data_IF_214680208255
#
_entry.id   IF_214680208255
#
_cell.length_a   1.000
_cell.length_b   1.000
_cell.length_c   1.000
_cell.angle_alpha   90.00
_cell.angle_beta   90.00
_cell.angle_gamma   90.00
#
_symmetry.space_group_name_H-M   'P 1'
#
loop_
_entity.id
_entity.type
_entity.pdbx_description
1 polymer ?
#
# COMPACT_ATOMS: atom_id res chain seq x y z
N UNK A 1 -49.28 17.46 -11.26
CA UNK A 1 -49.40 17.63 -10.08
C UNK A 1 -48.19 17.85 -9.14
N UNK A 2 -47.97 19.30 -8.77
CA UNK A 2 -47.11 19.99 -7.81
C UNK A 2 -46.28 19.84 -6.81
N UNK A 3 -44.93 20.43 -7.11
CA UNK A 3 -43.72 19.55 -6.13
C UNK A 3 -44.14 20.98 -4.84
N UNK A 4 -43.32 20.54 -3.91
CA UNK A 4 -43.25 22.10 -2.68
C UNK A 4 -41.33 22.33 -2.47
N UNK A 5 -41.27 23.48 -2.98
CA UNK A 5 -40.55 24.32 -2.84
C UNK A 5 -39.15 24.53 -1.79
N UNK A 6 -38.40 24.96 -1.91
CA UNK A 6 -37.35 25.45 -1.29
C UNK A 6 -37.13 26.09 0.35
N UNK A 7 -36.74 25.88 1.53
CA UNK A 7 -36.32 26.68 2.54
C UNK A 7 -34.84 27.03 2.61
N UNK A 8 -34.71 28.25 2.23
CA UNK A 8 -33.55 28.68 2.27
C UNK A 8 -32.99 29.35 3.49
N UNK A 9 -32.29 28.54 4.46
CA UNK A 9 -31.52 29.10 6.01
C UNK A 9 -30.65 30.28 5.82
N UNK A 10 -31.00 31.93 5.74
CA UNK A 10 -29.97 32.49 6.18
C UNK A 10 -29.37 32.42 7.36
N UNK A 11 -27.84 32.23 7.26
CA UNK A 11 -27.18 33.38 8.54
C UNK A 11 -26.73 34.38 8.51
N UNK A 12 -26.94 35.04 9.78
CA UNK A 12 -27.10 36.45 9.72
C UNK A 12 -25.39 36.24 10.66
N UNK A 13 -24.49 37.21 10.27
CA UNK A 13 -23.15 37.37 10.78
C UNK A 13 -23.13 38.48 11.65
N UNK A 14 -22.78 38.29 12.88
CA UNK A 14 -22.71 39.75 13.49
C UNK A 14 -21.16 39.46 13.93
N UNK A 15 -20.67 40.39 13.87
CA UNK A 15 -19.34 41.28 13.94
C UNK A 15 -18.49 41.49 15.20
N UNK A 16 -18.00 41.10 16.12
CA UNK A 16 -17.48 41.06 17.64
C UNK A 16 -16.33 42.44 16.94
N UNK A 17 -16.27 43.36 17.67
CA UNK A 17 -15.21 44.12 18.01
C UNK A 17 -13.92 44.14 18.70
N UNK A 18 -13.06 44.78 18.11
CA UNK A 18 -11.75 44.52 19.18
C UNK A 18 -11.77 45.76 20.05
N UNK A 19 -11.19 45.98 21.12
CA UNK A 19 -10.83 46.49 22.31
C UNK A 19 -9.75 46.19 22.18
N UNK A 20 -9.05 47.56 22.30
CA UNK A 20 -7.27 47.64 22.44
C UNK A 20 -6.90 47.87 24.01
N UNK A 21 -6.26 47.31 24.80
CA UNK A 21 -6.02 47.76 26.23
C UNK A 21 -4.29 48.74 25.76
N UNK A 22 -4.38 49.91 26.20
CA UNK A 22 -3.26 50.35 26.51
C UNK A 22 -2.76 50.73 27.79
N UNK A 23 -2.01 50.19 28.03
CA UNK A 23 -1.13 49.81 29.39
C UNK A 23 -0.10 50.95 29.71
N UNK A 24 0.03 52.39 29.93
CA UNK A 24 1.31 53.14 29.90
C UNK A 24 1.70 52.91 31.36
N UNK A 25 3.48 52.79 31.56
CA UNK A 25 3.71 52.75 32.46
C UNK A 25 5.44 54.05 32.82
N UNK A 26 4.95 54.64 33.52
CA UNK A 26 6.06 55.94 33.26
C UNK A 26 7.34 55.29 33.97
N UNK A 27 8.98 55.95 33.62
CA UNK A 27 9.92 55.75 33.99
C UNK A 27 10.34 56.26 35.37
N UNK A 28 11.68 55.73 35.44
CA UNK A 28 12.85 56.08 36.31
C UNK A 28 14.03 55.61 35.70
N UNK A 29 14.39 56.95 35.54
CA UNK A 29 16.18 57.10 35.09
C UNK A 29 17.47 56.97 35.99
N UNK A 30 18.22 55.55 36.86
CA UNK A 30 19.07 55.74 36.88
C UNK A 30 20.04 55.67 36.22
N UNK A 31 21.53 56.54 36.30
CA UNK A 31 22.74 56.03 35.72
C UNK A 31 23.47 55.22 36.27
N UNK A 32 24.39 53.91 35.32
CA UNK A 32 25.45 53.01 35.49
C UNK A 32 26.30 52.99 34.55
N UNK A 33 27.66 53.59 34.71
CA UNK A 33 28.60 53.41 33.80
C UNK A 33 28.92 51.95 33.52
N UNK A 34 29.10 51.68 32.11
CA UNK A 34 29.78 50.37 31.24
C UNK A 34 30.99 50.27 31.37
N UNK A 35 31.18 48.76 31.35
CA UNK A 35 32.46 48.90 31.26
C UNK A 35 32.61 47.99 29.78
N UNK A 36 33.43 48.70 29.49
CA UNK A 36 34.01 48.46 27.69
C UNK A 36 34.85 46.80 27.67
N UNK A 37 33.94 45.96 26.87
CA UNK A 37 35.00 44.47 26.98
C UNK A 37 33.42 43.72 26.29
N UNK A 38 33.19 43.81 25.13
CA UNK A 38 32.42 42.80 24.34
C UNK A 38 33.34 41.99 23.66
N UNK A 39 33.99 40.94 24.02
CA UNK A 39 34.49 39.56 23.42
C UNK A 39 33.06 39.07 22.43
N UNK A 40 33.48 39.18 21.49
CA UNK A 40 31.89 38.33 20.36
C UNK A 40 32.70 37.19 20.43
N UNK A 41 31.49 36.33 21.38
CA UNK A 41 31.56 35.19 21.25
C UNK A 41 30.76 34.52 20.19
N UNK A 42 31.86 34.23 19.22
CA UNK A 42 30.86 33.25 18.04
C UNK A 42 30.62 32.58 18.21
N UNK A 43 29.29 32.47 17.96
CA UNK A 43 28.68 30.92 18.10
C UNK A 43 28.96 29.47 17.21
N UNK A 44 29.65 28.40 17.47
CA UNK A 44 30.45 27.48 16.55
C UNK A 44 29.47 27.61 15.80
N UNK A 45 29.80 27.58 14.76
CA UNK A 45 29.11 26.85 13.04
C UNK A 45 28.37 26.14 13.36
N UNK A 46 26.87 25.89 13.72
CA UNK A 46 26.37 24.79 12.92
C UNK A 46 27.07 23.50 12.44
N UNK A 47 27.69 22.62 13.12
CA UNK A 47 28.46 21.50 12.17
C UNK A 47 27.35 21.07 11.48
N UNK A 48 27.28 20.99 10.34
CA UNK A 48 26.55 20.19 9.69
C UNK A 48 25.70 18.88 9.34
N UNK A 49 24.57 19.01 9.48
CA UNK A 49 24.21 17.57 10.21
C UNK A 49 24.82 16.48 9.17
N UNK A 50 25.36 15.17 10.36
CA UNK A 50 25.93 14.23 9.72
C UNK A 50 25.03 13.78 8.81
N UNK A 51 25.29 13.81 7.50
CA UNK A 51 24.68 12.85 6.79
C UNK A 51 24.06 11.69 7.19
N UNK A 52 22.81 10.80 7.43
CA UNK A 52 22.50 10.32 7.88
C UNK A 52 22.52 8.83 6.85
N UNK A 53 23.14 8.14 7.31
CA UNK A 53 23.35 6.51 6.77
C UNK A 53 22.29 6.33 5.90
N UNK A 54 22.81 6.01 4.57
CA UNK A 54 21.86 5.24 3.48
C UNK A 54 20.70 4.51 4.38
N UNK A 55 19.22 4.72 4.11
CA UNK A 55 18.55 3.56 4.03
C UNK A 55 18.65 2.28 3.07
N UNK A 56 18.78 1.24 3.94
CA UNK A 56 18.96 -0.38 3.42
C UNK A 56 17.99 -1.13 3.65
N UNK A 57 17.11 -0.82 2.26
CA UNK A 57 15.94 -1.55 2.27
C UNK A 57 16.00 -2.92 1.97
N UNK A 58 14.90 -3.84 2.51
CA UNK A 58 14.90 -5.17 1.94
C UNK A 58 13.83 -5.30 1.69
N UNK A 59 12.53 -4.94 1.75
CA UNK A 59 11.09 -4.91 1.01
C UNK A 59 11.06 -3.32 1.21
N UNK A 60 10.06 -3.40 0.48
CA UNK A 60 8.94 -2.35 -0.06
C UNK A 60 7.47 -2.32 -0.31
N UNK A 61 6.32 -1.59 0.53
CA UNK A 61 5.38 -1.94 -0.27
C UNK A 61 4.66 -0.95 -0.62
N UNK A 62 4.01 -0.35 -1.61
CA UNK A 62 3.33 0.45 -2.61
C UNK A 62 1.94 -0.01 -2.39
N UNK A 63 1.03 1.60 -2.15
CA UNK A 63 -0.35 1.18 -1.63
C UNK A 63 -1.12 2.26 -2.52
N UNK A 64 -1.94 3.25 -2.29
CA UNK A 64 -2.59 3.79 -3.26
C UNK A 64 -1.88 5.30 -3.45
N UNK A 65 -1.81 6.09 -2.19
CA UNK A 65 -1.37 7.32 -1.97
C UNK A 65 -0.11 7.21 -0.91
N UNK A 66 0.49 6.22 -0.77
CA UNK A 66 1.70 5.99 0.27
C UNK A 66 2.39 4.80 -0.22
N UNK A 67 4.00 4.88 0.21
CA UNK A 67 4.52 3.66 0.45
C UNK A 67 5.54 3.58 1.69
N UNK A 68 5.34 2.05 2.04
CA UNK A 68 6.25 1.89 3.05
C UNK A 68 7.38 0.93 2.74
N UNK A 69 8.65 0.78 3.50
CA UNK A 69 9.92 0.10 3.44
C UNK A 69 10.39 -0.77 5.30
N UNK A 70 10.69 -1.57 4.41
CA UNK A 70 11.30 -2.37 6.12
C UNK A 70 12.78 -2.39 5.39
N UNK A 71 13.88 -1.86 6.38
CA UNK A 71 15.09 -1.74 6.33
C UNK A 71 15.51 -3.27 7.02
N UNK A 72 16.79 -3.87 6.73
CA UNK A 72 17.71 -4.64 7.30
C UNK A 72 17.46 -4.68 8.52
N UNK A 73 17.70 -3.38 9.59
CA UNK A 73 17.63 -3.38 10.80
C UNK A 73 16.28 -3.40 11.48
N UNK A 74 15.41 -4.02 10.61
CA UNK A 74 13.95 -4.35 10.81
C UNK A 74 12.96 -3.31 11.92
N UNK A 75 13.59 -1.96 11.00
CA UNK A 75 12.74 -1.11 11.16
C UNK A 75 11.81 -0.40 9.66
N UNK A 76 10.31 0.01 10.28
CA UNK A 76 9.60 0.06 9.11
C UNK A 76 9.65 2.10 8.61
N UNK A 77 9.45 2.68 7.67
CA UNK A 77 9.56 3.56 7.12
C UNK A 77 8.66 3.62 6.52
N UNK A 78 7.82 4.80 6.36
CA UNK A 78 6.51 5.05 5.23
C UNK A 78 6.85 6.51 4.95
N UNK A 79 6.24 6.83 3.30
CA UNK A 79 5.94 7.99 3.13
C UNK A 79 4.94 8.38 1.95
N UNK A 80 4.54 9.96 1.54
CA UNK A 80 3.86 9.70 0.45
C UNK A 80 2.27 10.56 1.61
N UNK A 81 1.07 10.16 1.11
CA UNK A 81 -0.07 10.87 1.99
C UNK A 81 -0.22 10.30 3.56
N UNK A 82 -0.14 11.09 4.12
CA UNK A 82 -0.66 10.98 5.28
C UNK A 82 -1.71 11.29 6.85
N UNK A 83 -3.05 11.93 5.42
CA UNK A 83 -3.68 12.47 6.26
C UNK A 83 -4.81 11.38 6.60
N UNK A 84 -4.56 10.46 6.77
CA UNK A 84 -5.71 9.25 7.28
C UNK A 84 -4.58 8.67 8.47
N UNK A 85 -3.15 9.40 9.01
CA UNK A 85 -2.10 8.98 9.87
C UNK A 85 -1.78 7.23 9.24
N UNK A 86 -2.13 7.28 7.83
CA UNK A 86 -2.03 6.13 7.28
C UNK A 86 0.00 5.62 6.86
N UNK A 87 0.67 6.65 7.78
CA UNK A 87 2.64 6.90 7.85
C UNK A 87 2.74 6.25 8.65
N UNK A 88 1.74 6.30 10.01
CA UNK A 88 2.10 5.48 11.26
C UNK A 88 3.24 6.43 12.13
N UNK A 89 3.22 7.95 12.15
CA UNK A 89 4.70 8.23 12.61
C UNK A 89 4.28 9.15 13.78
N UNK A 90 2.67 8.97 14.10
CA UNK A 90 2.33 9.98 14.86
C UNK A 90 1.28 11.57 14.82
N UNK A 91 1.90 11.34 13.61
CA UNK A 91 1.14 12.60 12.30
C UNK A 91 0.09 12.39 11.79
N UNK A 92 0.09 13.17 11.56
CA UNK A 92 -1.16 13.19 10.26
C UNK A 92 -0.65 14.25 8.64
N UNK A 93 0.73 14.10 8.66
CA UNK A 93 1.52 15.49 7.69
C UNK A 93 1.87 14.23 6.75
N UNK A 94 1.82 14.88 5.38
CA UNK A 94 2.50 14.06 4.08
C UNK A 94 4.00 14.34 4.11
N UNK A 95 4.63 13.33 3.98
CA UNK A 95 6.03 13.00 3.82
C UNK A 95 6.35 12.59 2.56
N UNK A 96 7.13 13.84 1.78
CA UNK A 96 8.24 13.28 0.34
C UNK A 96 9.34 12.41 0.63
N UNK A 97 9.65 12.40 2.06
CA UNK A 97 10.68 11.29 2.20
C UNK A 97 10.61 10.35 3.42
N UNK A 98 11.19 9.28 3.56
CA UNK A 98 10.82 7.89 4.59
C UNK A 98 11.13 8.47 5.77
N UNK A 99 10.04 8.57 6.50
CA UNK A 99 9.34 8.97 7.84
C UNK A 99 9.58 7.73 8.68
N UNK A 100 10.24 7.28 9.97
CA UNK A 100 10.30 6.45 10.86
C UNK A 100 8.72 6.41 11.28
N UNK A 101 8.17 4.90 11.38
CA UNK A 101 7.15 4.19 11.83
C UNK A 101 7.65 4.61 13.38
N UNK A 102 6.33 4.99 14.19
CA UNK A 102 6.20 5.52 15.43
C UNK A 102 6.34 4.17 16.77
N UNK A 103 6.47 4.48 17.61
CA UNK A 103 6.57 2.88 18.64
C UNK A 103 7.74 2.07 18.76
N UNK A 104 9.00 1.98 17.93
CA UNK A 104 10.20 1.28 18.39
C UNK A 104 10.20 -0.20 17.64
N UNK A 105 8.86 -0.48 17.13
CA UNK A 105 8.43 -1.81 16.83
C UNK A 105 9.49 -2.55 15.56
N UNK A 106 9.85 -3.41 15.50
CA UNK A 106 10.67 -4.20 14.99
C UNK A 106 9.67 -4.77 13.65
N UNK A 107 9.12 -4.83 12.48
CA UNK A 107 8.91 -5.49 11.69
C UNK A 107 9.09 -6.28 10.27
N UNK A 108 9.17 -7.64 10.39
CA UNK A 108 9.85 -8.07 9.29
C UNK A 108 9.00 -8.03 8.06
N UNK A 109 7.67 -7.91 7.93
CA UNK A 109 6.71 -7.43 6.72
C UNK A 109 6.01 -5.98 7.06
N UNK A 110 6.08 -5.33 6.16
CA UNK A 110 5.19 -4.08 5.91
C UNK A 110 3.80 -4.22 4.70
N UNK A 111 3.07 -4.25 4.92
CA UNK A 111 1.80 -4.08 3.82
C UNK A 111 1.31 -3.11 3.91
N UNK A 112 0.78 -1.99 2.44
CA UNK A 112 0.35 -0.96 2.46
C UNK A 112 -0.74 -1.17 1.81
N UNK A 113 -2.19 -0.51 2.08
CA UNK A 113 -3.46 -0.57 1.59
C UNK A 113 -4.11 0.55 0.74
N UNK A 114 -4.91 1.18 1.16
CA UNK A 114 -5.68 2.17 0.28
C UNK A 114 -5.23 3.62 1.42
N UNK A 115 -5.72 3.28 2.61
CA UNK A 115 -5.26 4.21 3.74
C UNK A 115 -5.24 3.68 4.76
N UNK A 116 -4.65 2.68 5.03
CA UNK A 116 -4.23 1.75 6.06
C UNK A 116 -2.67 1.31 5.64
N UNK A 117 -2.23 0.75 6.54
CA UNK A 117 -1.16 -0.10 6.56
C UNK A 117 -0.91 -1.23 7.89
N UNK A 118 -0.85 -2.41 7.37
CA UNK A 118 -0.68 -3.70 8.62
C UNK A 118 1.08 -4.11 8.26
N UNK A 119 1.76 -4.44 9.26
CA UNK A 119 3.19 -4.74 9.63
C UNK A 119 3.20 -6.37 10.73
N UNK A 120 3.99 -7.38 10.61
CA UNK A 120 4.08 -7.86 11.43
C UNK A 120 5.53 -8.27 11.48
N UNK A 121 5.38 -7.85 12.77
CA UNK A 121 6.83 -7.81 13.89
C UNK A 121 7.85 -9.02 13.78
N UNK A 122 9.20 -8.82 14.37
CA UNK A 122 10.20 -9.90 14.17
C UNK A 122 9.71 -11.24 15.05
N UNK A 123 8.79 -10.69 16.01
CA UNK A 123 8.10 -11.80 16.95
C UNK A 123 6.84 -12.46 16.57
N UNK A 124 5.96 -12.08 15.38
CA UNK A 124 5.16 -12.65 14.87
C UNK A 124 3.72 -11.99 15.49
N UNK A 125 3.83 -11.23 15.84
CA UNK A 125 2.61 -10.11 16.46
C UNK A 125 2.40 -9.17 14.82
N UNK A 126 0.82 -8.89 14.83
CA UNK A 126 0.26 -8.28 14.00
C UNK A 126 0.16 -6.68 14.29
N UNK A 127 0.62 -5.54 14.16
CA UNK A 127 0.20 -4.05 13.94
C UNK A 127 -0.58 -3.59 12.89
N UNK A 128 -1.75 -2.80 12.84
CA UNK A 128 -2.23 -1.98 11.71
C UNK A 128 -2.43 -0.18 12.57
N UNK A 129 -2.48 0.13 11.31
CA UNK A 129 -2.39 1.76 11.24
C UNK A 129 -3.25 2.39 10.68
N UNK A 130 -3.95 3.53 9.98
CA UNK A 130 -4.21 4.52 9.35
C UNK A 130 -5.53 4.56 9.51
N UNK A 131 -6.56 4.38 8.45
CA UNK A 131 -7.94 4.59 8.86
C UNK A 131 -8.50 3.22 8.17
N UNK A 132 -9.68 2.96 9.01
CA UNK A 132 -10.66 1.61 8.14
C UNK A 132 -10.61 0.66 9.66
N UNK A 133 -11.49 -0.42 9.17
CA UNK A 133 -11.41 -1.31 9.77
C UNK A 133 -9.91 -2.21 10.01
N UNK A 134 -9.22 -1.78 10.77
CA UNK A 134 -7.44 -2.57 10.76
C UNK A 134 -7.74 -3.59 12.37
N UNK A 135 -8.40 -3.73 12.26
CA UNK A 135 -8.35 -5.35 12.97
C UNK A 135 -8.27 -5.03 14.31
N UNK A 136 -8.40 -4.06 15.36
CA UNK A 136 -8.45 -4.06 16.48
C UNK A 136 -9.47 -3.54 17.36
N UNK A 137 -10.57 -3.91 16.49
CA UNK A 137 -11.94 -4.08 17.35
C UNK A 137 -12.73 -2.66 17.26
N UNK A 138 -12.00 -1.46 16.45
CA UNK A 138 -12.58 -0.24 16.85
C UNK A 138 -12.99 -0.37 15.01
N UNK A 139 -14.37 0.72 15.39
CA UNK A 139 -15.34 1.42 13.86
C UNK A 139 -14.12 2.30 13.04
N UNK A 140 -14.96 2.21 11.45
CA UNK A 140 -13.90 3.16 10.77
C UNK A 140 -13.71 4.72 11.40
N UNK A 141 -14.36 5.21 12.34
CA UNK A 141 -14.73 6.55 12.64
C UNK A 141 -13.46 6.67 13.39
N UNK A 142 -12.44 5.87 13.72
CA UNK A 142 -11.21 6.08 14.15
C UNK A 142 -10.02 6.38 13.76
N UNK A 143 -9.23 7.20 13.37
CA UNK A 143 -7.95 7.23 12.90
C UNK A 143 -6.67 6.69 14.07
N UNK A 144 -5.39 5.66 13.06
CA UNK A 144 -4.61 5.22 14.27
C UNK A 144 -2.93 5.76 13.70
N UNK A 145 -2.91 7.16 14.00
CA UNK A 145 -1.90 7.51 13.30
C UNK A 145 0.04 6.79 14.26
N UNK A 146 -0.11 5.44 14.75
CA UNK A 146 0.57 4.55 15.54
C UNK A 146 0.49 3.36 15.34
N UNK A 147 1.08 2.59 15.28
CA UNK A 147 0.73 0.81 14.94
C UNK A 147 -0.23 0.72 16.13
N UNK A 148 -0.92 0.20 16.11
CA UNK A 148 -2.48 -0.65 17.07
C UNK A 148 -2.06 -2.11 17.18
N UNK A 149 -1.68 -3.09 17.89
CA UNK A 149 -1.93 -4.64 17.96
C UNK A 149 -3.76 -5.33 17.34
N UNK A 150 -3.25 -5.80 16.31
CA UNK A 150 -4.44 -6.48 15.67
C UNK A 150 -5.27 -7.53 16.79
N UNK A 151 -6.60 -7.54 16.84
CA UNK A 151 -6.87 -8.19 18.23
C UNK A 151 -7.18 -10.10 17.61
N UNK A 152 -7.35 -10.44 19.21
CA UNK A 152 -7.51 -12.27 18.49
C UNK A 152 -6.19 -12.92 18.81
N UNK A 153 -5.57 -12.32 19.49
CA UNK A 153 -3.82 -12.69 20.35
C UNK A 153 -3.26 -13.92 19.02
N UNK A 154 -3.33 -13.93 17.76
CA UNK A 154 -2.95 -14.47 17.14
C UNK A 154 -1.69 -14.55 16.62
N UNK A 155 -0.42 -15.13 16.29
CA UNK A 155 0.78 -15.31 16.12
C UNK A 155 0.91 -15.18 14.17
N UNK A 156 1.20 -14.82 13.39
CA UNK A 156 0.96 -13.98 12.09
C UNK A 156 2.19 -14.66 11.08
N UNK A 157 2.05 -15.87 10.39
CA UNK A 157 3.05 -15.80 9.03
C UNK A 157 2.96 -14.55 8.26
N UNK A 158 2.12 -13.79 8.04
CA UNK A 158 1.91 -12.67 6.80
C UNK A 158 0.83 -11.96 7.35
N UNK A 159 0.66 -10.71 6.93
CA UNK A 159 -0.50 -10.22 6.91
C UNK A 159 -0.32 -8.63 5.83
N UNK A 160 -1.59 -8.71 4.70
CA UNK A 160 -1.95 -7.78 4.13
C UNK A 160 -2.91 -7.38 3.66
N UNK A 161 -2.58 -5.79 3.86
CA UNK A 161 -3.88 -5.10 3.20
C UNK A 161 -4.20 -4.79 1.86
N UNK A 162 -5.44 -4.86 1.51
CA UNK A 162 -6.43 -4.57 0.51
C UNK A 162 -6.83 -3.23 0.50
N UNK A 163 -7.96 -3.13 -0.08
CA UNK A 163 -8.35 -2.17 -0.56
C UNK A 163 -9.30 -0.98 0.92
N UNK A 164 -9.86 -2.21 1.49
CA UNK A 164 -10.81 -1.67 2.17
C UNK A 164 -10.92 -3.15 3.22
N UNK A 165 -10.21 -4.23 3.25
CA UNK A 165 -10.21 -5.05 3.71
C UNK A 165 -8.90 -6.17 4.28
N UNK A 166 -8.34 -6.48 5.30
CA UNK A 166 -7.07 -7.20 5.15
C UNK A 166 -7.25 -8.55 5.75
N UNK A 167 -5.99 -9.20 5.26
CA UNK A 167 -5.82 -10.85 5.71
C UNK A 167 -4.80 -10.65 5.98
N UNK A 168 -4.54 -11.83 7.00
CA UNK A 168 -3.43 -12.75 7.37
C UNK A 168 -4.00 -13.99 7.49
N UNK A 169 -2.72 -14.83 7.33
CA UNK A 169 -1.94 -15.91 7.88
C UNK A 169 -1.49 -16.29 9.07
N UNK A 170 -1.67 -17.09 10.06
CA UNK A 170 -1.38 -17.36 10.61
C UNK A 170 0.03 -18.17 11.03
N UNK A 171 0.98 -18.51 11.84
CA UNK A 171 2.09 -19.35 11.63
C UNK A 171 1.62 -20.88 12.02
N UNK A 172 0.50 -21.14 12.24
CA UNK A 172 -0.28 -22.63 11.91
C UNK A 172 -1.25 -22.47 10.64
N UNK A 173 -1.35 -21.53 9.70
CA UNK A 173 -1.36 -21.51 8.09
C UNK A 173 -2.64 -21.85 8.25
N UNK A 174 -3.90 -21.19 9.25
CA UNK A 174 -5.15 -20.35 9.04
C UNK A 174 -5.11 -19.54 8.47
N UNK A 175 -6.30 -19.43 7.96
CA UNK A 175 -6.03 -17.64 7.07
C UNK A 175 -7.32 -16.68 7.96
N UNK A 176 -7.14 -15.62 8.28
CA UNK A 176 -8.46 -14.81 8.60
C UNK A 176 -8.42 -13.35 7.79
N UNK A 177 -9.52 -12.84 7.75
CA UNK A 177 -9.75 -11.53 7.36
C UNK A 177 -10.87 -11.08 7.97
N UNK A 178 -10.01 -9.45 8.19
CA UNK A 178 -11.09 -8.57 8.38
C UNK A 178 -11.37 -7.15 7.45
N UNK A 179 -12.33 -6.23 7.66
CA UNK A 179 -12.64 -5.04 6.91
C UNK A 179 -13.94 -4.81 6.53
N UNK A 180 -14.23 -4.34 5.30
CA UNK A 180 -15.50 -4.50 4.26
C UNK A 180 -15.43 -6.18 4.30
N UNK A 181 -16.71 -6.22 3.63
CA UNK A 181 -17.47 -7.43 3.60
C UNK A 181 -18.86 -7.58 2.77
N UNK A 182 -18.85 -6.12 2.32
CA UNK A 182 -20.18 -6.07 1.26
C UNK A 182 -20.06 -6.89 0.15
N UNK A 183 -19.20 -7.70 -0.62
CA UNK A 183 -19.06 -8.62 -1.24
C UNK A 183 -18.52 -9.88 -1.27
N UNK A 184 -18.73 -10.22 0.53
CA UNK A 184 -18.05 -11.47 0.69
C UNK A 184 -16.38 -11.73 0.39
N UNK A 185 -15.82 -10.80 0.81
CA UNK A 185 -14.05 -10.28 0.52
C UNK A 185 -13.70 -11.19 1.65
N UNK A 186 -14.22 -10.72 2.87
CA UNK A 186 -14.12 -11.79 4.14
C UNK A 186 -13.40 -13.01 4.46
N UNK A 187 -14.58 -13.46 3.69
CA UNK A 187 -14.30 -15.13 3.09
C UNK A 187 -15.29 -16.05 4.25
N UNK A 188 -15.53 -15.57 5.04
CA UNK A 188 -16.52 -16.13 6.20
C UNK A 188 -17.75 -16.02 6.17
N UNK A 189 -18.53 -16.04 4.45
CA UNK A 189 -20.20 -16.57 4.02
C UNK A 189 -21.03 -15.24 4.78
N UNK A 190 -20.37 -14.22 5.63
CA UNK A 190 -20.81 -13.42 5.92
C UNK A 190 -20.70 -11.87 5.19
N UNK A 191 -21.32 -11.08 5.17
CA UNK A 191 -21.67 -9.48 4.20
C UNK A 191 -21.64 -8.69 5.17
N UNK A 192 -21.77 -8.67 6.84
CA UNK A 192 -20.77 -7.48 7.52
C UNK A 192 -19.46 -6.94 7.75
N UNK A 193 -19.21 -6.10 7.53
CA UNK A 193 -18.59 -5.57 8.09
C UNK A 193 -17.26 -6.09 9.33
N UNK A 194 -16.43 -6.54 9.32
CA UNK A 194 -15.69 -7.69 10.31
C UNK A 194 -14.51 -6.10 10.96
N UNK A 195 -14.63 -6.44 11.97
CA UNK A 195 -13.78 -5.35 13.13
C UNK A 195 -12.98 -6.07 13.64
N UNK A 196 -12.39 -7.26 14.12
CA UNK A 196 -11.38 -7.95 13.86
C UNK A 196 -11.31 -9.37 13.09
N UNK A 197 -10.39 -9.67 13.18
CA UNK A 197 -9.98 -11.41 12.42
C UNK A 197 -10.89 -12.02 12.26
N UNK A 198 -11.63 -12.64 11.69
CA UNK A 198 -12.66 -13.51 11.09
C UNK A 198 -12.20 -14.63 10.74
N UNK A 199 -12.12 -16.53 10.76
CA UNK A 199 -11.94 -17.06 10.63
C UNK A 199 -12.43 -17.01 9.02
N UNK A 200 -11.61 -17.74 7.93
CA UNK A 200 -11.75 -17.76 6.39
C UNK A 200 -12.67 -19.11 6.64
N UNK A 201 -14.00 -19.42 5.58
CA UNK A 201 -15.28 -20.59 5.65
C UNK A 201 -13.32 -21.73 5.10
N UNK A 202 -14.10 -22.94 5.87
CA UNK A 202 -13.60 -24.06 5.01
C UNK A 202 -12.46 -24.63 6.16
N UNK A 203 -11.85 -25.66 5.67
CA UNK A 203 -10.70 -26.74 6.45
C UNK A 203 -9.34 -26.32 6.20
N UNK A 204 -9.12 -25.33 4.53
CA UNK A 204 -7.73 -25.24 4.14
C UNK A 204 -6.56 -24.50 4.94
N UNK A 205 -5.38 -25.53 4.63
CA UNK A 205 -4.02 -24.91 5.26
C UNK A 205 -3.53 -24.10 4.29
N UNK A 206 -3.31 -22.56 4.70
CA UNK A 206 -2.85 -21.56 3.22
C UNK A 206 -1.31 -21.35 3.40
N UNK A 207 -0.48 -21.21 2.24
CA UNK A 207 0.48 -20.92 2.83
C UNK A 207 0.72 -18.92 1.94
N UNK A 208 0.07 -18.55 1.00
CA UNK A 208 -0.60 -16.65 1.02
C UNK A 208 -1.70 -16.65 0.87
N UNK A 209 -1.73 -15.36 0.34
CA UNK A 209 -3.07 -15.10 1.14
C UNK A 209 -2.76 -13.15 0.41
N UNK A 210 -3.61 -12.87 -0.94
CA UNK A 210 -3.50 -11.74 -1.00
C UNK A 210 -4.76 -10.97 -1.20
N UNK A 211 -5.53 -9.67 -0.47
CA UNK A 211 -6.78 -9.07 -0.78
C UNK A 211 -6.41 -8.11 -1.59
N UNK A 212 -7.51 -7.84 -2.68
CA UNK A 212 -7.34 -7.14 -3.87
C UNK A 212 -8.56 -5.89 -3.27
N UNK A 213 -8.88 -5.30 -3.93
CA UNK A 213 -9.81 -4.13 -4.06
C UNK A 213 -11.18 -4.70 -3.70
N UNK A 214 -11.91 -6.21 -4.24
CA UNK A 214 -13.12 -6.30 -3.42
C UNK A 214 -13.47 -7.90 -3.75
N UNK A 215 -11.95 -8.66 -3.70
CA UNK A 215 -12.22 -10.32 -4.02
C UNK A 215 -10.50 -10.13 -2.98
N UNK A 216 -10.35 -11.65 -2.96
CA UNK A 216 -9.46 -12.52 -2.28
C UNK A 216 -8.79 -13.38 -2.75
N UNK A 217 -8.08 -13.37 -2.88
CA UNK A 217 -7.08 -14.78 -3.46
C UNK A 217 -6.08 -15.34 -2.99
N UNK A 218 -5.97 -16.91 -2.55
CA UNK A 218 -5.19 -17.87 -1.90
C UNK A 218 -4.06 -18.56 -2.39
N UNK A 219 -3.56 -18.93 -1.63
CA UNK A 219 -2.34 -20.47 -2.19
C UNK A 219 -2.92 -21.56 -1.08
N UNK A 220 -2.75 -22.69 -1.39
CA UNK A 220 -2.92 -23.68 -0.23
C UNK A 220 -1.71 -24.12 -0.10
N UNK A 221 -1.24 -24.97 0.81
CA UNK A 221 0.18 -25.68 0.92
C UNK A 221 0.47 -26.67 0.08
N UNK A 222 -0.24 -26.78 -0.67
CA UNK A 222 -0.87 -27.89 -2.19
C UNK A 222 -0.78 -27.40 -3.30
N UNK A 223 -0.55 -26.16 -3.79
CA UNK A 223 -0.37 -24.91 -4.24
C UNK A 223 -1.97 -24.77 -5.18
N UNK A 224 -2.87 -25.06 -4.58
CA UNK A 224 -4.23 -24.61 -5.35
C UNK A 224 -4.71 -23.27 -4.60
N UNK A 225 -4.99 -22.58 -5.73
CA UNK A 225 -5.41 -21.39 -5.45
C UNK A 225 -6.80 -21.23 -5.57
N UNK A 226 -7.55 -20.75 -4.51
CA UNK A 226 -8.59 -20.08 -4.73
C UNK A 226 -9.10 -18.84 -4.14
N UNK A 227 -10.21 -17.99 -4.64
CA UNK A 227 -10.61 -16.91 -4.63
C UNK A 227 -11.76 -16.68 -4.25
N UNK A 228 -12.32 -15.34 -3.75
CA UNK A 228 -13.75 -15.52 -3.16
C UNK A 228 -14.09 -13.69 -2.80
N UNK A 229 -15.23 -13.45 -2.98
CA UNK A 229 -15.61 -11.75 -3.10
C UNK A 229 -16.58 -11.85 -4.37
N UNK A 230 -16.26 -10.39 -4.72
CA UNK A 230 -16.46 -9.60 -6.00
C UNK A 230 -16.27 -11.07 -7.36
N UNK A 231 -16.87 -10.83 -8.17
CA UNK A 231 -16.85 -11.76 -9.51
C UNK A 231 -17.47 -11.15 -10.87
N UNK A 232 -17.79 -9.88 -10.81
CA UNK A 232 -18.43 -9.59 -11.84
C UNK A 232 -17.72 -9.84 -13.15
N UNK A 233 -16.20 -9.24 -13.19
CA UNK A 233 -15.12 -9.50 -14.28
C UNK A 233 -14.85 -11.16 -14.18
N UNK A 234 -14.99 -11.79 -13.59
CA UNK A 234 -14.63 -13.18 -13.87
C UNK A 234 -13.03 -13.08 -12.85
N UNK A 235 -13.00 -12.28 -11.68
CA UNK A 235 -11.85 -12.17 -11.24
C UNK A 235 -11.56 -13.20 -10.41
N UNK A 236 -12.68 -14.60 -9.65
CA UNK A 236 -12.52 -15.22 -8.76
C UNK A 236 -11.79 -16.39 -9.96
N UNK A 237 -11.70 -16.38 -11.24
CA UNK A 237 -10.94 -17.33 -11.73
C UNK A 237 -11.69 -18.96 -12.27
N UNK A 238 -13.07 -18.90 -11.60
CA UNK A 238 -13.83 -20.03 -12.00
C UNK A 238 -14.45 -20.67 -12.63
N UNK A 239 -14.29 -19.72 -14.00
CA UNK A 239 -14.95 -19.75 -15.89
C UNK A 239 -16.65 -19.31 -15.04
N UNK A 240 -16.92 -18.62 -14.51
CA UNK A 240 -17.91 -17.86 -14.21
C UNK A 240 -18.02 -16.26 -14.13
N UNK A 241 -19.14 -15.54 -14.33
CA UNK A 241 -18.72 -14.65 -13.54
C UNK A 241 -20.04 -13.94 -12.80
N UNK A 242 -20.22 -14.86 -12.22
CA UNK A 242 -21.45 -14.88 -11.14
C UNK A 242 -21.20 -14.43 -9.98
N UNK A 243 -21.76 -13.70 -9.26
CA UNK A 243 -22.02 -12.45 -8.47
C UNK A 243 -21.67 -13.00 -6.45
N UNK A 244 -20.88 -11.93 -6.82
CA UNK A 244 -20.30 -12.23 -5.16
C UNK A 244 -20.10 -13.54 -4.31
N UNK A 245 -19.15 -14.30 -3.95
CA UNK A 245 -18.57 -15.57 -3.36
C UNK A 245 -18.37 -14.98 -2.15
N UNK A 246 -19.19 -15.33 -1.00
CA UNK A 246 -18.48 -15.19 0.21
C UNK A 246 -17.59 -16.25 1.10
N UNK A 247 -17.07 -17.34 0.53
CA UNK A 247 -16.11 -18.16 0.81
C UNK A 247 -15.12 -18.96 -0.47
N UNK A 248 -14.32 -19.44 -0.36
CA UNK A 248 -13.46 -19.56 -1.11
C UNK A 248 -13.96 -21.03 -1.78
N UNK A 249 -13.67 -20.00 -3.38
CA UNK A 249 -13.75 -21.13 -4.53
C UNK A 249 -12.73 -21.24 -5.41
N UNK A 250 -12.63 -22.86 -5.56
CA UNK A 250 -11.41 -22.92 -6.36
C UNK A 250 -11.07 -22.23 -7.56
N UNK A 251 -10.07 -21.73 -7.96
CA UNK A 251 -9.46 -21.91 -9.39
C UNK A 251 -9.49 -22.28 -10.32
N UNK A 252 -9.69 -22.05 -11.97
CA UNK A 252 -10.31 -23.34 -12.42
C UNK A 252 -9.40 -23.38 -13.45
N UNK A 253 -8.40 -24.97 -14.21
CA UNK A 253 -7.84 -25.35 -15.03
C UNK A 253 -6.66 -25.92 -14.43
N UNK A 254 -6.99 -26.00 -13.32
CA UNK A 254 -5.91 -27.48 -12.45
C UNK A 254 -4.44 -26.88 -12.62
N UNK A 255 -4.30 -25.63 -12.58
CA UNK A 255 -2.55 -25.31 -12.60
C UNK A 255 -1.92 -25.12 -11.05
N UNK A 256 -1.28 -25.78 -10.55
CA UNK A 256 -0.23 -25.08 -9.69
C UNK A 256 0.08 -23.92 -9.24
N UNK A 257 -0.18 -22.91 -8.18
CA UNK A 257 0.38 -22.10 -8.21
C UNK A 257 1.45 -21.81 -7.16
N UNK A 258 2.63 -21.00 -7.34
CA UNK A 258 3.43 -20.89 -5.90
C UNK A 258 2.82 -19.32 -5.27
N UNK A 259 2.67 -18.17 -5.88
CA UNK A 259 2.19 -17.26 -5.49
C UNK A 259 0.86 -16.59 -6.37
N UNK A 260 0.14 -15.74 -5.45
CA UNK A 260 -1.06 -14.86 -6.26
C UNK A 260 -1.22 -13.51 -5.92
N UNK A 261 -1.62 -12.32 -6.53
CA UNK A 261 -2.14 -11.07 -6.31
C UNK A 261 -2.94 -10.40 -6.74
N UNK A 262 -3.85 -9.60 -6.13
CA UNK A 262 -5.17 -8.90 -6.55
C UNK A 262 -4.93 -8.19 -6.59
N UNK A 263 -5.38 -7.54 -8.00
CA UNK A 263 -5.84 -6.26 -8.02
C UNK A 263 -7.42 -5.75 -8.04
N UNK A 264 -7.82 -4.38 -8.42
CA UNK A 264 -9.35 -4.33 -8.18
C UNK A 264 -9.89 -5.12 -8.89
N UNK A 265 -10.46 -5.19 -9.76
CA UNK A 265 -10.48 -6.34 -10.79
C UNK A 265 -10.67 -7.42 -11.99
N UNK A 266 -8.89 -7.40 -11.13
CA UNK A 266 -8.26 -8.30 -11.91
C UNK A 266 -7.46 -9.25 -11.03
N UNK A 267 -6.59 -10.44 -11.37
CA UNK A 267 -5.83 -11.14 -10.89
C UNK A 267 -5.32 -11.93 -11.41
N UNK A 268 -3.78 -11.93 -11.10
CA UNK A 268 -2.58 -12.31 -11.48
C UNK A 268 -1.87 -13.53 -10.37
N UNK A 269 -1.23 -14.50 -10.98
CA UNK A 269 -0.71 -15.64 -10.23
C UNK A 269 0.85 -16.10 -11.09
N UNK A 270 1.21 -16.82 -10.43
CA UNK A 270 2.58 -17.58 -10.71
C UNK A 270 2.34 -18.85 -10.83
N UNK A 271 2.49 -19.78 -11.63
CA UNK A 271 2.81 -21.12 -11.46
C UNK A 271 3.89 -21.83 -10.80
N UNK A 272 3.78 -22.94 -10.33
CA UNK A 272 5.03 -23.80 -9.86
C UNK A 272 6.12 -23.91 -10.75
N UNK A 273 5.98 -23.76 -12.07
CA UNK A 273 6.41 -23.60 -13.54
C UNK A 273 7.11 -22.44 -14.04
N UNK A 274 7.01 -20.99 -13.22
CA UNK A 274 7.49 -20.08 -13.09
C UNK A 274 6.74 -19.30 -14.32
N UNK A 275 5.34 -20.17 -14.63
CA UNK A 275 4.40 -19.15 -15.73
C UNK A 275 3.80 -17.86 -15.15
N UNK A 276 3.45 -17.01 -15.24
CA UNK A 276 2.29 -15.86 -15.18
C UNK A 276 1.29 -16.51 -15.86
N UNK A 277 0.38 -16.05 -15.26
CA UNK A 277 -1.42 -16.13 -15.53
C UNK A 277 -1.89 -15.17 -14.77
N UNK A 278 -2.90 -14.24 -15.65
CA UNK A 278 -3.88 -13.28 -15.09
C UNK A 278 -4.92 -13.36 -15.65
N UNK A 279 -6.07 -12.93 -15.19
CA UNK A 279 -7.76 -13.21 -15.03
C UNK A 279 -8.81 -11.80 -14.37
N UNK A 280 -9.36 -11.79 -15.15
CA UNK A 280 -10.51 -11.04 -14.32
C UNK A 280 -10.77 -9.56 -15.87
N UNK A 281 -11.08 -8.08 -15.08
CA UNK A 281 -11.00 -7.29 -16.10
C UNK A 281 -9.57 -6.96 -17.38
N UNK A 282 -10.29 -7.03 -18.28
CA UNK A 282 -8.82 -6.76 -18.65
C UNK A 282 -9.11 -4.66 -20.09
N UNK A 283 -10.06 -4.06 -19.53
CA UNK A 283 -10.39 -2.86 -20.33
C UNK A 283 -9.05 -2.27 -20.60
N UNK A 284 -8.06 -2.17 -19.80
CA UNK A 284 -6.40 -1.24 -19.88
C UNK A 284 -5.65 -2.14 -20.33
N UNK A 285 -5.32 -3.75 -20.63
CA UNK A 285 -4.43 -4.73 -20.97
C UNK A 285 -4.02 -5.32 -20.02
N UNK A 286 -4.47 -5.12 -18.62
CA UNK A 286 -4.10 -5.41 -16.93
C UNK A 286 -3.97 -6.98 -17.54
N UNK A 287 -4.09 -7.68 -17.91
CA UNK A 287 -4.14 -9.27 -18.37
C UNK A 287 -2.67 -9.63 -19.00
N UNK A 288 -2.36 -8.34 -20.05
CA UNK A 288 -0.98 -8.69 -20.53
C UNK A 288 -0.78 -9.66 -21.44
N UNK A 289 -2.07 -10.21 -21.98
CA UNK A 289 -2.46 -11.30 -23.01
C UNK A 289 -1.76 -11.10 -24.50
N UNK A 290 -2.10 -9.59 -24.61
CA UNK A 290 -1.66 -8.78 -25.49
C UNK A 290 -2.93 -8.82 -26.49
N UNK A 291 -4.31 -8.74 -25.73
CA UNK A 291 -5.88 -7.81 -26.03
C UNK A 291 -6.40 -7.37 -24.88
N UNK A 292 -7.73 -6.58 -24.95
CA UNK A 292 -8.65 -6.16 -24.12
C UNK A 292 -9.66 -7.09 -24.02
N UNK A 293 -9.75 -8.13 -23.31
CA UNK A 293 -10.62 -9.05 -23.53
C UNK A 293 -10.41 -9.70 -22.14
N UNK A 294 -11.72 -9.39 -21.10
CA UNK A 294 -11.96 -9.95 -19.37
C UNK A 294 -12.07 -11.34 -19.93
N UNK A 295 -11.10 -12.29 -18.91
CA UNK A 295 -10.85 -12.98 -18.44
C UNK A 295 -11.30 -14.00 -17.36
N UNK A 296 -12.70 -15.12 -17.49
CA UNK A 296 -13.06 -15.40 -16.22
C UNK A 296 -12.65 -16.68 -15.98
N UNK A 297 -11.52 -17.08 -16.45
CA UNK A 297 -10.07 -18.11 -16.34
C UNK A 297 -8.67 -17.87 -16.47
N UNK A 298 -8.19 -18.05 -15.74
CA UNK A 298 -6.64 -18.11 -15.91
C UNK A 298 -5.98 -18.16 -17.41
N UNK A 299 -5.24 -16.96 -17.87
CA UNK A 299 -4.74 -16.47 -19.28
C UNK A 299 -3.42 -16.60 -18.98
N UNK A 300 -2.75 -17.05 -19.66
CA UNK A 300 -0.74 -17.16 -19.85
C UNK A 300 -0.54 -15.50 -20.86
N UNK A 301 0.01 -14.89 -19.53
CA UNK A 301 0.58 -13.24 -20.27
C UNK A 301 1.51 -13.78 -21.19
N UNK A 302 1.80 -12.47 -22.12
CA UNK A 302 2.09 -13.16 -23.51
C UNK A 302 3.49 -12.89 -23.55
N UNK A 303 4.05 -13.80 -24.29
CA UNK A 303 5.97 -13.91 -24.20
C UNK A 303 6.05 -15.93 -23.57
N UNK A 304 7.32 -15.67 -23.70
CA UNK A 304 7.76 -16.74 -22.69
C UNK A 304 8.23 -16.93 -21.87
N UNK A 305 8.65 -15.66 -20.86
CA UNK A 305 9.40 -15.31 -19.98
C UNK A 305 8.78 -15.72 -18.56
N UNK A 306 9.64 -16.16 -17.86
CA UNK A 306 9.44 -17.02 -16.17
C UNK A 306 9.36 -15.90 -15.13
N UNK A 307 8.70 -16.00 -14.57
CA UNK A 307 8.79 -14.98 -13.15
C UNK A 307 8.37 -15.52 -11.80
N UNK A 308 9.21 -14.67 -10.90
CA UNK A 308 9.23 -14.92 -9.06
C UNK A 308 8.10 -14.76 -8.82
N UNK A 309 7.55 -13.52 -9.26
CA UNK A 309 5.82 -13.24 -8.55
C UNK A 309 5.32 -12.01 -9.93
N UNK A 310 3.99 -11.67 -9.38
CA UNK A 310 3.24 -10.71 -9.90
C UNK A 310 2.78 -9.82 -9.09
N UNK A 311 2.26 -8.55 -9.55
CA UNK A 311 2.12 -7.28 -8.68
C UNK A 311 0.60 -7.04 -9.10
N UNK A 312 -0.73 -7.49 -8.63
CA UNK A 312 -1.52 -6.80 -9.81
C UNK A 312 -2.18 -5.34 -9.50
N UNK A 313 -2.14 -4.05 -9.67
CA UNK A 313 -2.95 -3.06 -9.32
C UNK A 313 -4.30 -3.08 -9.54
N UNK A 314 -4.50 -1.85 -9.91
CA UNK A 314 -6.36 -1.39 -10.14
C UNK A 314 -6.31 -1.37 -11.53
N UNK A 315 -5.27 -1.03 -12.36
CA UNK A 315 -5.65 -0.95 -14.31
C UNK A 315 -4.15 -0.90 -14.74
N UNK A 316 -3.19 -1.84 -14.23
CA UNK A 316 -1.85 -2.47 -14.96
C UNK A 316 -1.49 -3.51 -13.56
N UNK A 317 -0.31 -4.19 -14.05
CA UNK A 317 0.22 -5.50 -13.16
C UNK A 317 1.96 -4.93 -14.13
N UNK A 318 2.20 -5.46 -12.79
CA UNK A 318 4.08 -5.92 -12.88
C UNK A 318 4.08 -7.03 -12.77
N UNK A 319 5.67 -7.84 -13.00
CA UNK A 319 6.08 -8.74 -12.35
C UNK A 319 7.77 -9.23 -12.27
N UNK A 320 8.52 -9.70 -11.72
CA UNK A 320 9.78 -9.52 -11.80
C UNK A 320 10.28 -10.90 -11.96
N UNK A 321 10.70 -10.90 -13.26
CA UNK A 321 11.52 -12.39 -13.98
C UNK A 321 12.11 -12.87 -13.29
N UNK A 322 12.42 -14.42 -13.62
CA UNK A 322 13.85 -14.87 -12.56
C UNK A 322 15.01 -14.01 -12.77
N UNK A 323 15.39 -13.45 -13.84
CA UNK A 323 16.79 -12.76 -14.08
C UNK A 323 16.56 -11.67 -13.13
N UNK A 324 15.56 -11.18 -12.33
CA UNK A 324 15.87 -9.81 -11.53
C UNK A 324 14.91 -8.65 -12.51
N UNK A 325 14.44 -8.63 -13.88
CA UNK A 325 14.15 -7.78 -14.43
C UNK A 325 12.44 -7.15 -14.17
N UNK A 326 12.18 -5.84 -13.97
CA UNK A 326 11.06 -5.61 -13.91
C UNK A 326 10.04 -6.05 -15.00
N UNK A 327 9.31 -5.88 -15.22
CA UNK A 327 8.13 -5.97 -16.57
C UNK A 327 6.97 -5.53 -15.74
N UNK A 328 5.96 -4.48 -16.40
CA UNK A 328 4.74 -3.97 -16.37
C UNK A 328 3.78 -3.89 -17.67
N UNK A 329 2.79 -3.94 -17.41
CA UNK A 329 1.87 -3.97 -18.89
C UNK A 329 0.30 -3.33 -18.19
N UNK A 330 -0.82 -2.91 -19.15
CA UNK A 330 -1.96 -2.09 -18.40
C UNK A 330 -1.79 -0.55 -18.99
N UNK A 331 -2.49 -0.11 -18.27
CA UNK A 331 -2.77 1.28 -18.07
C UNK A 331 -1.42 2.75 -17.68
N UNK A 332 -0.81 3.46 -18.12
CA UNK A 332 0.40 3.97 -18.20
C UNK A 332 0.33 5.98 -18.42
N UNK A 333 -0.83 6.62 -17.81
CA UNK A 333 -0.97 7.79 -17.77
C UNK A 333 -0.35 8.28 -16.96
N UNK A 334 0.11 8.03 -16.04
CA UNK A 334 1.42 8.61 -14.83
C UNK A 334 2.58 8.42 -15.09
N UNK A 335 2.87 7.16 -15.99
CA UNK A 335 3.90 6.15 -15.96
C UNK A 335 4.94 5.17 -15.19
N UNK A 336 2.96 4.77 -14.73
CA UNK A 336 3.15 4.08 -13.71
C UNK A 336 4.17 2.47 -14.26
N UNK A 337 4.18 2.25 -15.69
CA UNK A 337 4.99 0.86 -16.17
C UNK A 337 6.11 1.22 -15.74
N UNK A 338 6.75 2.45 -15.60
CA UNK A 338 7.90 2.80 -15.51
C UNK A 338 8.94 2.73 -16.72
N UNK A 339 8.41 2.96 -18.02
CA UNK A 339 9.03 2.47 -19.06
C UNK A 339 9.29 3.83 -19.72
N UNK A 340 9.84 4.93 -19.42
CA UNK A 340 10.17 6.33 -19.71
C UNK A 340 9.22 7.21 -20.50
N UNK A 341 7.66 6.31 -20.57
CA UNK A 341 6.41 7.07 -21.41
C UNK A 341 5.32 6.86 -20.59
N UNK A 342 4.17 7.78 -20.82
CA UNK A 342 3.09 7.67 -20.47
C UNK A 342 2.36 6.02 -21.42
N UNK A 343 2.77 5.61 -22.17
CA UNK A 343 2.09 4.50 -23.24
C UNK A 343 1.45 3.68 -22.71
N UNK A 344 0.47 3.21 -22.45
CA UNK A 344 -0.33 1.85 -22.08
C UNK A 344 0.36 0.60 -23.01
N UNK A 345 0.39 -0.96 -22.49
CA UNK A 345 1.33 -1.61 -23.33
C UNK A 345 -0.33 -2.87 -23.63
N UNK A 346 -0.68 -3.74 -23.75
CA UNK A 346 -1.20 -4.79 -23.65
C UNK A 346 -0.62 -5.98 -23.50
N UNK A 347 1.00 -6.18 -23.28
CA UNK A 347 1.67 -7.21 -22.87
C UNK A 347 2.56 -6.25 -22.23
N UNK A 348 3.98 -8.02 -21.30
CA UNK A 348 5.17 -7.05 -20.56
C UNK A 348 5.93 -6.10 -21.39
N UNK A 349 6.08 -4.92 -20.83
CA UNK A 349 7.36 -4.02 -21.46
C UNK A 349 8.31 -4.02 -20.40
N UNK A 350 9.37 -3.69 -20.09
CA UNK A 350 10.59 -3.53 -19.52
C UNK A 350 10.73 -2.36 -19.10
N UNK A 351 11.01 -2.40 -17.39
CA UNK A 351 11.28 -1.03 -16.42
C UNK A 351 12.33 -0.67 -16.78
N UNK A 352 12.32 0.90 -17.24
CA UNK A 352 13.68 1.75 -17.44
C UNK A 352 14.93 1.65 -16.70
N UNK A 353 15.84 2.23 -16.99
CA UNK A 353 16.94 2.15 -16.19
C UNK A 353 17.93 0.97 -16.13
N UNK A 354 17.00 -0.39 -16.48
CA UNK A 354 17.92 -1.84 -16.86
C UNK A 354 18.33 -2.22 -15.08
N UNK A 355 17.43 -1.74 -14.16
CA UNK A 355 17.87 -1.91 -12.58
C UNK A 355 17.69 -3.70 -12.36
N UNK A 356 18.18 -4.10 -11.76
CA UNK A 356 18.23 -5.83 -11.19
C UNK A 356 17.42 -5.37 -9.78
N UNK A 357 16.61 -6.07 -9.38
CA UNK A 357 15.46 -6.33 -8.41
C UNK A 357 15.52 -7.31 -8.05
N UNK A 358 15.45 -7.40 -6.82
CA UNK A 358 15.04 -8.35 -6.08
C UNK A 358 13.18 -9.01 -5.38
N UNK A 359 12.46 -7.55 -5.27
CA UNK A 359 11.51 -7.31 -4.85
C UNK A 359 10.75 -6.11 -6.18
N UNK A 360 9.37 -6.35 -6.52
CA UNK A 360 8.61 -5.06 -6.89
C UNK A 360 7.29 -5.29 -6.40
N UNK A 361 6.45 -4.07 -5.90
CA UNK A 361 5.02 -4.04 -5.41
C UNK A 361 4.83 -2.53 -6.68
N UNK A 362 3.54 -3.37 -6.97
CA UNK A 362 2.42 -1.97 -8.20
C UNK A 362 1.88 -1.73 -6.97
N UNK A 363 1.39 -0.44 -6.75
CA UNK A 363 0.19 0.55 -6.20
C UNK A 363 -0.78 1.14 -6.73
N UNK A 364 -1.42 1.62 -6.67
CA UNK A 364 -2.73 2.39 -7.41
C UNK A 364 -2.11 2.82 -8.35
N UNK A 365 -1.32 3.76 -8.42
CA UNK A 365 -0.71 5.03 -9.63
C UNK A 365 0.76 5.09 -9.64
N UNK A 366 1.55 4.69 -8.41
CA UNK A 366 3.05 4.06 -8.69
C UNK A 366 3.29 2.85 -8.73
N UNK A 367 5.02 2.66 -8.84
CA UNK A 367 5.09 1.10 -8.58
C UNK A 367 6.71 1.50 -7.61
N UNK A 368 7.02 0.62 -7.24
CA UNK A 368 8.47 0.40 -6.17
C UNK A 368 8.67 -0.89 -6.32
N UNK A 369 10.30 -0.71 -6.32
CA UNK A 369 11.52 -1.92 -6.55
C UNK A 369 12.51 -2.00 -5.19
N UNK A 370 12.80 -2.99 -4.76
CA UNK A 370 14.72 -3.02 -3.96
C UNK A 370 15.67 -3.98 -5.24
N UNK A 371 16.70 -3.44 -4.88
CA UNK A 371 17.68 -3.69 -5.69
C UNK A 371 18.57 -4.60 -4.84
N UNK A 372 19.60 -5.39 -5.30
CA UNK A 372 20.32 -6.74 -4.38
C UNK A 372 21.04 -6.23 -3.09
N UNK A 373 21.50 -4.57 -3.23
CA UNK A 373 22.16 -3.92 -2.30
C UNK A 373 21.20 -3.19 -1.25
N UNK A 374 19.61 -3.25 -1.09
CA UNK A 374 18.66 -2.51 -0.62
C UNK A 374 18.41 -1.47 -0.82
N UNK A 375 19.17 -0.62 -2.55
CA UNK A 375 18.35 0.43 -2.73
C UNK A 375 16.79 0.35 -3.26
N UNK A 376 16.00 1.21 -2.90
CA UNK A 376 14.65 1.04 -3.15
C UNK A 376 14.46 2.49 -4.38
N UNK A 377 13.84 1.82 -5.21
CA UNK A 377 13.83 2.82 -6.44
C UNK A 377 11.99 2.96 -6.51
N UNK A 378 11.60 4.12 -6.92
CA UNK A 378 9.69 4.01 -6.77
C UNK A 378 9.74 5.20 -8.51
N UNK A 379 8.56 4.74 -9.05
CA UNK A 379 7.91 5.47 -10.31
C UNK A 379 6.89 5.36 -10.67
N UNK A 380 6.12 6.60 -11.05
CA UNK A 380 4.91 6.40 -11.28
C UNK A 380 4.42 7.92 -10.89
N UNK A 381 3.08 7.96 -10.32
CA UNK A 381 2.24 9.38 -9.49
C UNK A 381 3.66 9.48 -8.17
N UNK A 382 3.53 10.88 -8.12
CA UNK A 382 4.32 11.28 -6.94
C UNK A 382 3.41 12.68 -6.27
N UNK A 383 1.96 13.06 -6.41
CA UNK A 383 1.35 13.93 -5.54
C UNK A 383 1.42 14.13 -4.63
N UNK A 384 1.42 13.22 -3.97
CA UNK A 384 1.47 13.43 -2.46
C UNK A 384 3.27 12.83 -1.57
N UNK A 385 3.99 12.80 -2.53
CA UNK A 385 5.43 12.50 -2.25
C UNK A 385 5.46 11.01 -2.19
N UNK A 386 4.52 9.81 -2.83
CA UNK A 386 4.66 8.59 -2.76
C UNK A 386 5.95 7.68 -3.00
N UNK A 387 6.61 8.38 -4.22
CA UNK A 387 7.75 8.07 -4.51
C UNK A 387 9.13 8.65 -3.33
N UNK A 388 9.01 8.86 -2.57
CA UNK A 388 9.84 9.12 -1.46
C UNK A 388 11.67 10.46 -1.81
N UNK A 389 11.35 10.53 -2.79
CA UNK A 389 12.03 11.00 -3.61
C UNK A 389 13.02 12.78 -3.18
N UNK A 390 11.86 12.96 -2.38
CA UNK A 390 12.50 14.56 -1.72
C UNK A 390 11.44 15.24 -2.53
N UNK A 391 10.30 14.82 -3.65
CA UNK A 391 10.18 16.06 -5.02
C UNK A 391 8.35 15.05 -4.60
N UNK A 392 7.59 16.51 -5.41
CA UNK A 392 6.16 15.91 -5.25
C UNK A 392 5.97 15.53 -6.88
N UNK A 393 7.42 15.71 -7.84
CA UNK A 393 7.15 15.18 -9.52
C UNK A 393 7.05 13.87 -9.71
N UNK A 394 6.14 13.46 -10.50
CA UNK A 394 5.86 12.28 -11.32
C UNK A 394 7.15 11.75 -11.86
N UNK A 395 7.13 10.53 -11.99
CA UNK A 395 8.40 10.13 -12.86
C UNK A 395 8.11 9.24 -13.30
N UNK A 396 8.37 9.11 -14.78
CA UNK A 396 8.20 8.22 -15.75
C UNK A 396 9.18 6.68 -15.83
N UNK A 397 10.16 7.11 -15.32
CA UNK A 397 11.14 5.52 -15.13
C UNK A 397 11.33 5.68 -13.52
N UNK A 398 12.38 4.81 -13.02
CA UNK A 398 12.20 4.40 -11.82
C UNK A 398 13.41 5.88 -10.78
N UNK A 399 13.28 6.32 -10.08
CA UNK A 399 14.12 7.42 -8.54
C UNK A 399 14.13 6.48 -7.54
N UNK A 400 15.78 6.54 -7.47
CA UNK A 400 16.43 6.40 -6.03
C UNK A 400 15.14 7.19 -4.75
N UNK A 401 14.83 6.20 -4.05
CA UNK A 401 14.06 6.84 -2.88
C UNK A 401 15.29 7.51 -2.08
N UNK A 402 14.82 9.20 -1.58
CA UNK A 402 16.02 9.83 -0.43
C UNK A 402 15.97 9.23 0.60
N UNK A 403 17.24 9.92 1.31
CA UNK A 403 17.14 9.41 2.61
C UNK A 403 16.53 10.12 3.38
N UNK A 404 16.01 9.81 4.78
CA UNK A 404 15.27 10.77 6.02
C UNK A 404 15.87 11.84 5.63
N UNK A 405 15.12 12.97 6.37
CA UNK A 405 16.18 14.48 6.57
C UNK A 405 16.48 14.20 7.88
#
# INVERSE_FOLDING_TARGET
>A
MAAPANSLLRLTLVPVGAAALVLSFGGCAEDATAPTGLETLQAPAATGAAATAPLVFRMVSAGDNHTCGVTTDNRAWCWGSNFDGQLGDGTETDHIRPALVAGGLRFRTVSVGSTDTCGVTTDDLAYCWGYGAIGDGSGFATFRRQPVPVAGGHRWQLVRAGFRHTCGITTSGKAYCWGNSEFGQVGNSSRLTQLTPAAVSGKLTWRWINPGGFHTCAVTTDSRAYCWGMNNEGQLGGGTTRWNIGFPVPVSGGLAFRNISTGHFHTCAVTTADRAYCWGEDASGELGDGTQTTRSQPKPVAGTRRYHNTSASQFYSCALTLAGKGECWGSNPRGELGSGTTTSTLAPGLVAGNLTLTQLSAGYSHACGVTPEGGAYCWGDNHYGELGDGTTTQRLAPVAVANPM
#
